data_IF_811020340304
#
_entry.id   IF_811020340304
#
_cell.length_a   1.000
_cell.length_b   1.000
_cell.length_c   1.000
_cell.angle_alpha   90.00
_cell.angle_beta   90.00
_cell.angle_gamma   90.00
#
_symmetry.space_group_name_H-M   'P 1'
#
loop_
_entity.id
_entity.type
_entity.pdbx_description
1 polymer ?
#
# COMPACT_ATOMS: atom_id res chain seq x y z
N UNK A 1 -5.35 8.33 21.58
CA UNK A 1 -3.97 7.51 21.53
C UNK A 1 -3.84 6.04 21.68
N UNK A 2 -4.09 5.46 20.01
CA UNK A 2 -4.06 4.31 19.39
C UNK A 2 -3.20 3.41 20.04
N UNK A 3 -1.71 3.66 20.06
CA UNK A 3 -0.77 2.38 20.31
C UNK A 3 -0.43 2.16 21.84
N UNK A 4 -1.02 1.04 22.12
CA UNK A 4 -0.73 -0.05 23.20
C UNK A 4 0.84 -0.33 23.14
N UNK A 5 1.84 0.70 24.59
CA UNK A 5 3.12 0.16 24.27
C UNK A 5 3.43 -1.61 24.92
N UNK A 6 4.51 -1.96 24.43
CA UNK A 6 5.29 -2.85 24.90
C UNK A 6 6.44 -2.28 25.92
N UNK A 7 6.56 -3.56 26.64
CA UNK A 7 7.61 -3.38 27.64
C UNK A 7 8.73 -4.29 27.10
N UNK A 8 8.53 -4.55 26.35
CA UNK A 8 10.01 -5.22 25.72
C UNK A 8 9.40 -5.98 24.37
N UNK A 9 11.17 -6.10 23.31
CA UNK A 9 10.37 -6.69 22.03
C UNK A 9 9.95 -8.09 21.48
N UNK A 10 9.12 -8.52 22.37
CA UNK A 10 8.39 -9.61 22.13
C UNK A 10 7.25 -9.15 21.27
N UNK A 11 7.27 -10.60 19.80
CA UNK A 11 6.43 -10.32 19.18
C UNK A 11 5.17 -10.61 19.67
N UNK A 12 4.64 -11.53 20.13
CA UNK A 12 3.25 -11.50 20.39
C UNK A 12 2.21 -9.98 20.87
N UNK A 13 3.40 -8.96 21.63
CA UNK A 13 2.82 -7.66 22.05
C UNK A 13 2.85 -6.79 20.65
N UNK A 14 3.88 -7.09 20.07
CA UNK A 14 4.35 -6.07 18.85
C UNK A 14 3.29 -6.30 17.96
N UNK A 15 2.79 -7.71 17.53
CA UNK A 15 2.02 -7.89 16.36
C UNK A 15 0.48 -7.00 17.19
N UNK A 16 0.13 -7.93 18.22
CA UNK A 16 -0.96 -7.27 18.79
C UNK A 16 -1.49 -5.88 18.97
N UNK A 17 -0.15 -4.69 19.44
CA UNK A 17 -0.10 -3.41 19.31
C UNK A 17 -0.21 -2.90 18.10
N UNK A 18 0.00 -4.01 17.20
CA UNK A 18 0.33 -2.83 15.59
C UNK A 18 -1.07 -3.09 14.94
N UNK A 19 -1.84 -4.52 15.57
CA UNK A 19 -3.04 -5.06 15.51
C UNK A 19 -4.06 -3.88 15.29
N UNK A 20 -3.71 -3.31 16.68
CA UNK A 20 -4.57 -2.43 17.31
C UNK A 20 -4.63 -1.14 16.80
N UNK A 21 -3.25 -0.76 16.11
CA UNK A 21 -3.28 0.42 15.72
C UNK A 21 -3.64 0.66 14.68
N UNK A 22 -3.72 -0.35 13.60
CA UNK A 22 -3.46 0.00 12.08
C UNK A 22 -4.88 0.72 11.56
N UNK A 23 -5.75 0.72 12.09
CA UNK A 23 -7.13 1.16 11.92
C UNK A 23 -7.05 2.61 12.19
N UNK A 24 -6.27 3.09 13.57
CA UNK A 24 -6.17 4.54 13.76
C UNK A 24 -5.36 5.31 12.67
N UNK A 25 -3.77 4.31 12.40
CA UNK A 25 -2.70 4.75 11.24
C UNK A 25 -3.45 4.91 10.30
N UNK A 26 -4.29 4.13 9.36
CA UNK A 26 -4.78 4.22 8.36
C UNK A 26 -5.66 5.64 7.94
N UNK A 27 -5.71 6.95 8.95
CA UNK A 27 -5.99 7.83 8.61
C UNK A 27 -5.70 8.74 8.35
N UNK A 28 -3.93 8.33 8.63
CA UNK A 28 -2.92 8.99 8.61
C UNK A 28 -2.51 9.90 10.24
N UNK A 29 -1.33 10.64 9.55
CA UNK A 29 -0.81 11.12 11.11
C UNK A 29 -0.57 13.05 9.72
N UNK A 30 -1.63 14.06 9.84
CA UNK A 30 -0.60 14.90 9.42
C UNK A 30 0.11 15.81 9.75
N UNK A 31 0.20 15.54 11.28
CA UNK A 31 1.43 16.37 11.75
C UNK A 31 2.48 15.88 11.85
N UNK A 32 2.63 14.51 11.29
CA UNK A 32 3.90 13.91 10.95
C UNK A 32 3.84 13.56 9.38
N UNK A 33 3.20 14.55 8.37
CA UNK A 33 3.67 14.57 7.54
C UNK A 33 2.80 13.00 6.71
N UNK A 34 2.28 12.29 7.35
CA UNK A 34 1.74 10.68 6.87
C UNK A 34 0.53 11.15 6.32
N UNK A 35 0.23 10.68 5.37
CA UNK A 35 -0.90 11.36 4.01
C UNK A 35 -2.27 9.80 4.79
N UNK A 36 -3.16 10.31 4.52
CA UNK A 36 -4.45 9.04 4.63
C UNK A 36 -4.23 7.70 4.10
N UNK A 37 -4.02 6.73 4.42
CA UNK A 37 -3.44 5.04 3.63
C UNK A 37 -4.58 4.59 3.63
N UNK A 38 -5.76 4.59 4.35
CA UNK A 38 -7.02 3.71 3.23
C UNK A 38 -8.31 4.94 3.38
N UNK A 39 -9.10 5.70 2.40
CA UNK A 39 -8.23 5.26 1.25
C UNK A 39 -6.79 6.40 0.97
N UNK A 40 -5.70 5.32 0.28
CA UNK A 40 -4.71 6.16 -0.22
C UNK A 40 -4.91 6.35 -1.45
N UNK A 41 -4.49 7.83 -2.17
CA UNK A 41 -4.81 8.32 -3.23
C UNK A 41 -3.57 8.42 -3.80
N UNK A 42 -3.97 8.25 -5.74
CA UNK A 42 -2.53 8.37 -6.03
C UNK A 42 -3.60 9.02 -7.40
N UNK A 43 -2.89 10.15 -7.27
CA UNK A 43 -3.09 11.38 -8.72
C UNK A 43 -3.26 10.99 -9.77
N UNK A 44 -2.05 10.53 -10.31
CA UNK A 44 -1.53 10.12 -11.34
C UNK A 44 -0.67 9.25 -11.30
N UNK A 45 -0.56 7.78 -12.37
CA UNK A 45 0.68 7.11 -12.21
C UNK A 45 1.00 6.47 -13.90
N UNK A 46 1.70 7.15 -14.40
CA UNK A 46 2.06 6.47 -15.35
C UNK A 46 3.05 4.82 -15.60
N UNK A 47 2.36 3.91 -16.05
CA UNK A 47 3.12 2.66 -16.26
C UNK A 47 3.19 2.60 -17.75
N UNK A 48 4.88 2.26 -17.60
CA UNK A 48 5.20 1.40 -19.27
C UNK A 48 4.94 -0.16 -18.96
N UNK A 49 4.42 -0.41 -20.04
CA UNK A 49 4.66 -2.17 -20.00
C UNK A 49 5.24 -2.35 -21.55
N UNK A 50 5.52 -3.54 -21.60
CA UNK A 50 6.18 -3.94 -23.10
C UNK A 50 4.85 -3.63 -24.31
N UNK A 51 5.31 -2.46 -25.05
CA UNK A 51 4.05 -2.72 -25.83
C UNK A 51 3.22 -1.95 -25.82
N UNK A 52 2.86 -1.40 -24.39
CA UNK A 52 1.90 -0.41 -23.92
C UNK A 52 1.61 0.63 -22.58
N UNK A 53 1.48 1.68 -22.81
CA UNK A 53 1.60 3.05 -22.46
C UNK A 53 0.33 2.62 -21.52
N UNK A 54 0.14 3.00 -20.37
CA UNK A 54 -0.84 3.06 -19.74
C UNK A 54 -0.86 4.16 -18.72
N UNK A 55 -1.75 5.32 -18.41
CA UNK A 55 -1.90 6.12 -17.02
C UNK A 55 -3.06 6.01 -16.70
N UNK A 56 -2.65 5.90 -15.07
CA UNK A 56 -3.58 5.26 -14.15
C UNK A 56 -4.10 6.78 -13.71
N UNK A 57 -5.33 7.20 -13.37
CA UNK A 57 -5.74 8.69 -12.72
C UNK A 57 -6.77 8.64 -11.64
N UNK A 58 -6.02 9.54 -10.84
CA UNK A 58 -7.43 9.39 -9.19
C UNK A 58 -7.57 8.32 -8.54
N UNK A 59 -6.77 7.42 -8.58
CA UNK A 59 -6.38 6.64 -7.84
C UNK A 59 -6.82 6.34 -6.10
N UNK A 60 -7.90 5.53 -6.28
CA UNK A 60 -8.11 5.17 -4.36
C UNK A 60 -7.45 3.57 -4.46
N UNK A 61 -6.56 3.29 -3.14
CA UNK A 61 -6.57 2.25 -2.57
C UNK A 61 -6.95 1.85 -1.29
N UNK A 62 -7.76 1.09 -1.31
CA UNK A 62 -8.38 0.28 0.34
C UNK A 62 -8.07 -0.91 0.53
N UNK A 63 -8.02 -0.62 1.97
CA UNK A 63 -8.03 -2.53 2.52
C UNK A 63 -7.11 -2.23 3.76
N UNK A 64 -6.56 -0.98 3.67
CA UNK A 64 -5.36 -1.27 4.64
C UNK A 64 -5.53 -1.64 6.45
N UNK A 65 -6.26 -0.37 6.22
CA UNK A 65 -7.36 -0.58 7.68
C UNK A 65 -7.95 -1.89 8.22
N UNK A 66 -7.73 -2.84 7.14
CA UNK A 66 -8.57 -3.83 7.62
C UNK A 66 -7.30 -5.32 7.18
N UNK A 67 -6.12 -4.67 7.72
CA UNK A 67 -4.69 -6.04 7.41
C UNK A 67 -4.43 -6.84 8.40
N UNK A 68 -4.57 -7.39 8.46
CA UNK A 68 -4.08 -8.72 9.36
C UNK A 68 -1.95 -8.46 9.82
N UNK A 69 -1.67 -8.29 10.82
CA UNK A 69 -0.69 -8.09 11.35
C UNK A 69 -0.24 -9.52 11.83
N UNK A 70 0.93 -10.13 10.51
CA UNK A 70 1.23 -11.69 10.87
C UNK A 70 2.37 -11.68 11.57
N UNK A 71 3.28 -10.91 11.47
CA UNK A 71 4.53 -10.60 12.17
C UNK A 71 5.21 -9.14 12.40
N UNK A 72 5.52 -9.25 13.63
CA UNK A 72 6.35 -7.59 14.07
C UNK A 72 7.87 -7.84 14.38
N UNK A 73 8.83 -7.73 14.46
CA UNK A 73 10.46 -7.38 14.64
C UNK A 73 10.95 -6.43 15.07
N UNK A 74 11.88 -6.07 16.26
CA UNK A 74 12.32 -4.82 16.60
C UNK A 74 13.40 -5.24 16.90
N UNK A 75 14.30 -4.90 16.13
CA UNK A 75 15.80 -4.77 16.34
C UNK A 75 16.69 -3.22 16.82
N UNK A 76 16.38 -3.49 17.88
CA UNK A 76 16.89 -2.19 18.66
C UNK A 76 18.38 -1.82 18.24
N UNK A 77 18.99 -2.33 18.83
CA UNK A 77 20.16 -1.89 17.90
C UNK A 77 20.97 -1.49 17.10
N UNK A 78 20.07 -1.95 15.90
CA UNK A 78 20.39 -1.90 14.34
C UNK A 78 19.05 -0.64 14.27
N UNK A 79 18.42 -0.46 15.21
CA UNK A 79 17.48 0.89 14.47
C UNK A 79 16.23 -0.05 13.23
N UNK A 80 15.99 -1.03 13.49
CA UNK A 80 15.52 -1.93 12.43
C UNK A 80 14.26 -2.07 13.21
N UNK A 81 12.94 -1.73 12.45
CA UNK A 81 11.66 -2.49 12.44
C UNK A 81 11.10 -3.33 11.25
N UNK A 82 10.74 -4.36 11.52
CA UNK A 82 10.07 -5.50 10.27
C UNK A 82 8.62 -5.20 10.33
N UNK A 83 7.37 -5.66 9.44
CA UNK A 83 6.70 -5.50 9.74
C UNK A 83 5.97 -6.47 8.85
N UNK A 84 5.34 -7.65 9.00
CA UNK A 84 4.13 -8.21 7.69
C UNK A 84 3.17 -8.44 8.17
N UNK A 85 2.59 -7.88 7.07
CA UNK A 85 0.63 -7.84 7.05
C UNK A 85 0.44 -8.48 6.16
N UNK A 86 -0.75 -9.29 5.88
CA UNK A 86 -1.70 -9.65 4.62
C UNK A 86 -2.62 -8.87 4.79
N UNK A 87 -3.33 -8.52 3.20
CA UNK A 87 -3.89 -7.84 2.96
C UNK A 87 -5.26 -7.56 2.45
N UNK A 88 -6.29 -7.64 1.89
CA UNK A 88 -7.30 -7.36 0.65
C UNK A 88 -7.23 -5.78 0.44
N UNK A 89 -6.31 -5.66 -0.45
CA UNK A 89 -6.98 -4.23 -1.03
C UNK A 89 -7.23 -4.40 -3.11
N UNK A 90 -8.18 -2.86 -2.73
CA UNK A 90 -8.78 -2.50 -3.61
C UNK A 90 -8.46 -1.30 -4.17
N UNK A 91 -8.47 -1.24 -5.59
CA UNK A 91 -7.61 -0.40 -6.04
C UNK A 91 -9.00 0.53 -7.36
N UNK A 92 -8.99 1.27 -7.22
CA UNK A 92 -10.33 1.90 -8.13
C UNK A 92 -9.55 3.17 -8.57
N UNK A 93 -9.97 3.53 -10.37
CA UNK A 93 -9.74 4.80 -10.80
C UNK A 93 -9.99 4.82 -12.02
N UNK A 94 -9.48 5.71 -12.71
CA UNK A 94 -9.79 5.94 -14.25
C UNK A 94 -8.66 5.32 -14.91
N UNK A 95 -8.52 5.07 -16.27
CA UNK A 95 -7.07 4.80 -16.95
C UNK A 95 -6.80 5.03 -18.61
N UNK A 96 -6.11 5.46 -19.27
CA UNK A 96 -6.07 5.84 -20.97
C UNK A 96 -5.27 4.50 -20.56
N UNK A 97 -5.14 4.04 -21.98
CA UNK A 97 -4.04 2.50 -22.55
C UNK A 97 -4.34 3.16 -24.13
N UNK A 98 -2.68 3.57 -24.15
CA UNK A 98 -2.16 2.83 -25.62
C UNK A 98 -1.43 2.34 -26.22
N UNK A 99 -1.61 2.01 -27.07
CA UNK A 99 -0.33 0.78 -27.89
C UNK A 99 -0.36 -0.53 -28.40
N UNK A 100 -0.36 -1.66 -28.14
CA UNK A 100 -0.25 -2.91 -28.60
C UNK A 100 -0.17 -3.83 -27.92
N UNK A 101 -1.40 -4.70 -27.27
CA UNK A 101 -1.14 -5.85 -26.40
C UNK A 101 -0.87 -7.11 -27.19
N UNK A 102 -0.21 -7.37 -27.49
CA UNK A 102 0.36 -8.90 -27.77
C UNK A 102 0.16 -8.27 -29.57
N UNK A 103 -0.73 -8.92 -30.58
CA UNK A 103 -1.25 -8.20 -31.86
C UNK A 103 -2.29 -7.37 -31.97
N UNK A 104 -3.28 -7.25 -30.89
CA UNK A 104 -4.30 -6.18 -30.29
C UNK A 104 -3.97 -4.92 -29.95
N UNK A 105 -4.68 -3.98 -31.50
CA UNK A 105 -3.87 -2.43 -31.15
C UNK A 105 -4.94 -2.39 -29.40
N UNK A 106 -4.23 -1.33 -29.08
CA UNK A 106 -5.31 -1.20 -27.47
C UNK A 106 -5.33 0.57 -27.46
N UNK A 107 -6.36 1.40 -27.47
CA UNK A 107 -6.73 2.36 -27.39
C UNK A 107 -7.79 2.72 -26.74
N UNK A 108 -7.69 2.32 -25.06
CA UNK A 108 -9.01 2.16 -24.15
C UNK A 108 -8.62 3.55 -23.30
N UNK A 109 -9.96 4.06 -22.66
CA UNK A 109 -10.50 4.68 -21.61
C UNK A 109 -11.56 4.54 -20.84
N UNK A 110 -11.39 4.43 -19.96
CA UNK A 110 -12.81 4.25 -18.67
C UNK A 110 -12.12 4.40 -17.32
N UNK A 111 -12.85 3.21 -16.66
CA UNK A 111 -12.92 3.17 -15.09
C UNK A 111 -11.86 1.69 -15.17
N UNK A 112 -10.86 1.91 -13.79
CA UNK A 112 -11.06 0.30 -13.69
C UNK A 112 -11.22 0.33 -12.28
N UNK A 113 -10.47 -1.34 -11.70
CA UNK A 113 -11.12 -1.80 -10.40
C UNK A 113 -9.56 -2.95 -10.40
N UNK A 114 -8.80 -2.91 -9.26
CA UNK A 114 -8.34 -3.86 -9.44
C UNK A 114 -8.60 -4.53 -7.84
N UNK A 115 -8.57 -5.37 -7.98
CA UNK A 115 -9.12 -6.30 -6.34
C UNK A 115 -7.61 -7.01 -6.26
N UNK A 116 -6.72 -6.96 -5.44
CA UNK A 116 -5.70 -7.70 -4.85
C UNK A 116 -6.26 -8.91 -3.53
N UNK A 117 -6.46 -10.22 -3.80
CA UNK A 117 -6.58 -10.75 -2.43
C UNK A 117 -5.38 -12.07 -1.62
N UNK A 118 -5.23 -11.88 -0.34
CA UNK A 118 -4.55 -12.02 0.85
C UNK A 118 -2.88 -11.38 0.39
N UNK A 119 -2.53 -10.05 -0.42
CA UNK A 119 -1.30 -9.76 -0.91
C UNK A 119 -0.59 -9.73 0.69
N UNK A 120 0.71 -10.54 0.57
CA UNK A 120 1.77 -9.80 1.74
C UNK A 120 2.77 -8.72 1.51
N UNK A 121 2.36 -7.78 2.60
CA UNK A 121 3.47 -6.75 2.39
C UNK A 121 4.38 -6.73 3.61
N UNK A 122 5.88 -6.33 3.22
CA UNK A 122 6.61 -6.56 4.12
C UNK A 122 7.53 -4.86 4.40
N UNK A 123 7.66 -4.23 5.48
CA UNK A 123 7.88 -3.21 5.57
C UNK A 123 9.26 -3.38 6.36
N UNK A 124 10.40 -2.83 6.10
CA UNK A 124 11.88 -2.95 6.83
C UNK A 124 11.54 -1.03 6.92
N UNK A 125 12.06 -1.10 8.33
CA UNK A 125 11.97 0.59 8.41
C UNK A 125 13.31 0.82 9.28
N UNK A 126 14.16 1.24 8.84
CA UNK A 126 15.13 2.07 9.42
C UNK A 126 14.69 3.54 10.34
N UNK A 127 15.10 3.31 11.63
CA UNK A 127 14.97 4.47 13.12
C UNK A 127 16.41 4.90 13.12
N UNK A 128 15.97 6.19 13.71
CA UNK A 128 16.77 7.31 14.15
C UNK A 128 16.15 7.34 15.50
N UNK A 129 17.50 7.19 16.71
CA UNK A 129 17.04 8.34 18.16
C UNK A 129 17.37 9.23 17.82
N UNK A 130 16.51 10.26 18.48
CA UNK A 130 16.61 11.46 18.67
C UNK A 130 16.00 12.69 19.86
N UNK A 131 16.75 13.40 20.80
CA UNK A 131 16.08 13.63 21.46
C UNK A 131 15.42 14.97 21.50
N UNK A 132 14.12 15.05 22.13
CA UNK A 132 13.84 16.60 21.98
C UNK A 132 14.31 17.88 22.53
N UNK A 133 13.81 18.77 22.70
CA UNK A 133 13.88 19.57 23.74
C UNK A 133 14.03 19.83 25.21
N UNK A 134 13.59 18.86 25.29
CA UNK A 134 13.10 18.66 26.71
C UNK A 134 13.71 17.41 27.51
N UNK A 135 14.64 16.70 26.22
CA UNK A 135 15.61 15.46 26.56
C UNK A 135 15.09 14.33 26.28
N UNK A 136 13.94 13.76 26.11
CA UNK A 136 13.20 13.15 25.85
C UNK A 136 13.52 12.25 24.72
N UNK A 137 13.71 11.11 24.94
CA UNK A 137 13.99 10.30 23.73
C UNK A 137 12.25 10.02 23.02
N UNK A 138 12.96 9.96 21.18
CA UNK A 138 12.27 9.74 20.09
C UNK A 138 12.98 8.83 19.25
N UNK A 139 11.57 8.29 18.84
CA UNK A 139 11.78 7.40 17.32
C UNK A 139 11.81 8.11 16.02
N UNK A 140 12.51 8.59 14.89
CA UNK A 140 12.03 9.28 13.97
C UNK A 140 12.57 7.59 13.28
N UNK A 141 11.64 8.15 11.81
CA UNK A 141 12.07 7.68 10.32
C UNK A 141 12.66 8.20 9.89
N UNK A 142 14.21 7.00 9.29
CA UNK A 142 15.15 7.46 8.53
C UNK A 142 15.19 7.20 7.40
N UNK A 143 14.30 5.49 7.03
CA UNK A 143 13.87 5.25 5.83
C UNK A 143 13.09 3.94 6.01
N UNK A 144 12.42 3.39 4.48
CA UNK A 144 11.93 2.65 5.04
C UNK A 144 11.76 1.66 3.13
N UNK A 145 11.97 0.57 3.48
CA UNK A 145 12.09 -0.55 2.07
C UNK A 145 10.49 -1.56 2.42
N UNK A 146 9.94 -1.20 1.25
CA UNK A 146 8.97 -2.65 1.31
C UNK A 146 8.77 -3.13 0.34
N UNK A 147 8.54 -4.18 0.60
CA UNK A 147 8.02 -5.72 -0.49
C UNK A 147 6.43 -5.64 -0.70
N UNK A 148 6.34 -5.84 -1.80
CA UNK A 148 4.72 -6.12 -2.13
C UNK A 148 4.25 -7.48 -3.02
N UNK A 149 4.11 -8.22 -2.41
CA UNK A 149 3.46 -9.49 -3.39
C UNK A 149 2.01 -9.16 -3.80
N UNK A 150 1.95 -9.91 -5.05
CA UNK A 150 0.54 -9.74 -6.18
C UNK A 150 -0.66 -10.36 -5.30
N UNK A 151 -0.40 -11.24 -4.12
CA UNK A 151 -1.03 -11.91 -3.55
C UNK A 151 -1.63 -13.15 -3.93
N UNK A 152 -2.51 -14.03 -3.45
CA UNK A 152 -2.62 -14.81 -4.25
C UNK A 152 -3.66 -15.22 -5.47
N UNK A 153 -4.23 -13.71 -5.36
CA UNK A 153 -5.46 -13.93 -7.25
C UNK A 153 -5.69 -12.52 -7.33
N UNK A 154 -5.51 -11.83 -8.25
CA UNK A 154 -5.76 -10.32 -9.03
C UNK A 154 -6.98 -10.80 -9.65
N UNK A 155 -7.81 -9.73 -9.36
CA UNK A 155 -9.24 -9.80 -10.51
C UNK A 155 -8.96 -8.06 -10.73
N UNK A 156 -9.08 -8.48 -12.32
CA UNK A 156 -8.95 -6.95 -12.73
C UNK A 156 -10.79 -6.74 -13.72
N UNK A 157 -11.02 -5.40 -13.60
CA UNK A 157 -12.02 -5.56 -14.47
C UNK A 157 -12.13 -3.74 -14.71
N UNK A 158 -11.71 -3.50 -16.04
CA UNK A 158 -11.94 -2.51 -16.89
C UNK A 158 -12.68 -2.17 -17.74
N UNK A 159 -13.20 -1.26 -18.09
CA UNK A 159 -14.12 -0.51 -19.26
C UNK A 159 -13.67 -0.24 -20.28
N UNK A 160 -14.03 -0.31 -21.68
CA UNK A 160 -13.74 0.22 -22.81
C UNK A 160 -12.07 0.24 -23.44
N UNK A 161 -11.57 -1.40 -22.84
CA UNK A 161 -11.00 -1.69 -23.23
C UNK A 161 -10.29 -1.65 -24.88
N UNK A 162 -11.00 -2.03 -25.38
CA UNK A 162 -10.91 -1.75 -26.70
C UNK A 162 -12.41 -0.75 -27.41
N UNK A 163 -12.20 0.70 -27.69
CA UNK A 163 -13.33 1.66 -28.39
C UNK A 163 -13.65 0.88 -29.49
N UNK A 164 -15.25 1.47 -28.94
CA UNK A 164 -16.62 0.32 -29.82
C UNK A 164 -16.16 -0.96 -30.39
N UNK A 165 -15.53 -1.88 -29.41
CA UNK A 165 -15.94 -3.23 -29.39
C UNK A 165 -16.39 -4.00 -27.97
N UNK A 166 -17.83 -3.89 -27.95
CA UNK A 166 -18.16 -4.56 -26.94
C UNK A 166 -17.77 -5.95 -26.55
N UNK A 167 -17.91 -6.75 -27.70
CA UNK A 167 -17.30 -8.23 -27.28
C UNK A 167 -15.92 -8.40 -27.14
N UNK A 168 -14.95 -7.34 -27.14
CA UNK A 168 -13.77 -7.07 -26.73
C UNK A 168 -13.57 -6.90 -25.33
N UNK A 169 -14.64 -6.03 -24.62
CA UNK A 169 -14.18 -4.90 -23.72
C UNK A 169 -15.29 -5.30 -22.61
N UNK A 170 -16.00 -6.62 -22.52
CA UNK A 170 -16.19 -6.90 -21.46
C UNK A 170 -15.65 -8.52 -20.48
#
# INVERSE_FOLDING_TARGET
DFIHPCNNTEPACLIKATQDAILDFSKGLPHLGVPPLDPFVIEELPIQLPGIKVTFYGGKATGLKKCQVLNVEAYLERNIFTIEVRCNITIKGKYTAEGRLLLFPINGEGDSKIKIVNSIIKLNINTKYYKDKEGRDHFGIKSYKYTFDYGERIHYTITNLFKGNAELST
#
